data_IF_004717954481
#
_entry.id   IF_004717954481
#
_cell.length_a   1.000
_cell.length_b   1.000
_cell.length_c   1.000
_cell.angle_alpha   90.00
_cell.angle_beta   90.00
_cell.angle_gamma   90.00
#
_symmetry.space_group_name_H-M   'P 1'
#
loop_
_entity.id
_entity.type
_entity.pdbx_description
1 polymer ?
#
# COMPACT_ATOMS: atom_id res chain seq x y z
N UNK A 1 72.91 -61.76 38.22
CA UNK A 1 71.92 -61.61 38.24
C UNK A 1 70.77 -60.63 38.69
N UNK A 2 71.09 -60.15 40.27
CA UNK A 2 70.80 -58.84 40.39
C UNK A 2 70.64 -57.29 39.57
N UNK A 3 72.09 -56.95 39.09
CA UNK A 3 72.47 -56.07 38.12
C UNK A 3 71.73 -55.87 36.84
N UNK A 4 70.84 -57.11 36.50
CA UNK A 4 70.28 -57.17 35.50
C UNK A 4 68.38 -56.93 35.39
N UNK A 5 67.84 -57.20 36.68
CA UNK A 5 66.59 -56.82 37.30
C UNK A 5 66.47 -55.31 37.22
N UNK A 6 67.94 -54.68 38.40
CA UNK A 6 67.83 -53.44 38.55
C UNK A 6 68.17 -52.76 37.45
N UNK A 7 67.98 -52.86 36.26
CA UNK A 7 68.12 -52.04 35.24
C UNK A 7 66.78 -52.24 34.32
N UNK A 8 66.04 -53.62 34.54
CA UNK A 8 64.82 -53.59 33.96
C UNK A 8 63.99 -52.61 34.61
N UNK A 9 63.88 -52.26 36.36
CA UNK A 9 63.06 -52.04 37.00
C UNK A 9 62.94 -50.33 36.69
N UNK A 10 64.77 -50.15 36.84
CA UNK A 10 64.79 -48.40 36.08
C UNK A 10 63.90 -48.34 34.79
N UNK A 11 64.23 -49.30 33.88
CA UNK A 11 63.22 -48.77 32.21
C UNK A 11 62.30 -48.95 32.52
N UNK A 12 61.75 -49.56 33.04
CA UNK A 12 59.69 -49.63 33.56
C UNK A 12 59.64 -48.37 34.25
N UNK A 13 60.07 -47.58 35.02
CA UNK A 13 59.82 -46.54 35.53
C UNK A 13 59.94 -45.15 34.84
N UNK A 14 61.13 -45.33 33.95
CA UNK A 14 61.19 -44.41 32.72
C UNK A 14 59.81 -44.72 31.96
N UNK A 15 59.90 -45.71 32.00
CA UNK A 15 58.57 -45.93 30.53
C UNK A 15 57.21 -45.57 31.44
N UNK A 16 57.06 -45.85 32.91
CA UNK A 16 55.74 -45.20 33.30
C UNK A 16 55.32 -43.75 33.38
N UNK A 17 57.00 -42.98 33.78
CA UNK A 17 56.92 -41.66 33.68
C UNK A 17 56.77 -40.73 32.39
N UNK A 18 57.58 -41.37 31.34
CA UNK A 18 56.97 -41.09 30.13
C UNK A 18 55.06 -41.13 29.85
N UNK A 19 54.78 -42.28 30.09
CA UNK A 19 53.59 -42.94 29.77
C UNK A 19 52.49 -41.40 30.74
N UNK A 20 52.97 -41.37 31.70
CA UNK A 20 52.09 -40.02 33.13
C UNK A 20 52.39 -38.92 32.27
N UNK A 21 53.70 -38.03 31.76
CA UNK A 21 54.12 -37.15 30.96
C UNK A 21 52.44 -36.90 29.57
N UNK A 22 52.86 -38.34 29.04
CA UNK A 22 51.96 -38.43 27.57
C UNK A 22 50.88 -38.28 27.49
N UNK A 23 49.82 -38.38 28.88
CA UNK A 23 48.64 -38.75 29.55
C UNK A 23 48.51 -37.04 29.85
N UNK A 24 49.37 -36.59 30.80
CA UNK A 24 48.81 -35.31 31.58
C UNK A 24 48.68 -34.49 30.53
N UNK A 25 49.85 -34.17 29.45
CA UNK A 25 49.69 -33.36 28.16
C UNK A 25 48.49 -33.41 27.30
N UNK A 26 48.07 -34.97 27.31
CA UNK A 26 46.58 -35.37 26.49
C UNK A 26 45.63 -34.57 27.16
N UNK A 27 44.96 -34.73 28.72
CA UNK A 27 44.09 -34.26 29.20
C UNK A 27 44.54 -32.67 29.57
N UNK A 28 45.75 -32.07 29.32
CA UNK A 28 45.36 -30.63 29.66
C UNK A 28 45.17 -29.95 27.97
N UNK A 29 46.23 -30.51 27.19
CA UNK A 29 45.34 -29.89 25.74
C UNK A 29 44.10 -30.33 25.55
N UNK A 30 43.00 -31.10 25.71
CA UNK A 30 41.67 -31.43 25.67
C UNK A 30 40.75 -30.66 26.52
N UNK A 31 41.22 -30.57 28.00
CA UNK A 31 40.74 -29.25 28.60
C UNK A 31 40.97 -28.06 28.11
N UNK A 32 41.94 -27.24 27.67
CA UNK A 32 41.90 -26.27 26.89
C UNK A 32 41.12 -25.86 26.26
N UNK A 33 41.17 -27.31 24.56
CA UNK A 33 39.82 -26.76 23.65
C UNK A 33 38.77 -26.85 23.98
N UNK A 34 38.73 -27.94 24.93
CA UNK A 34 37.32 -27.87 25.66
C UNK A 34 36.94 -26.56 26.01
N UNK A 35 37.74 -25.94 27.01
CA UNK A 35 37.33 -24.45 27.89
C UNK A 35 36.97 -23.43 26.33
N UNK A 36 38.34 -23.53 25.50
CA UNK A 36 37.83 -22.58 24.22
C UNK A 36 36.38 -22.48 23.57
N UNK A 37 36.04 -24.14 23.54
CA UNK A 37 34.90 -24.49 22.58
C UNK A 37 33.62 -23.48 23.63
N UNK A 38 33.93 -23.97 24.96
CA UNK A 38 32.87 -23.60 25.89
C UNK A 38 32.36 -21.86 25.72
N UNK A 39 33.61 -21.26 25.75
CA UNK A 39 33.71 -19.85 26.05
C UNK A 39 33.15 -19.01 25.09
N UNK A 40 33.66 -19.55 23.77
CA UNK A 40 32.88 -19.63 22.57
C UNK A 40 31.54 -19.75 21.86
N UNK A 41 31.04 -20.79 23.02
CA UNK A 41 29.65 -20.94 23.03
C UNK A 41 28.83 -20.05 23.79
N UNK A 42 29.51 -20.08 25.02
CA UNK A 42 28.72 -18.88 25.63
C UNK A 42 28.66 -17.27 25.62
N UNK A 43 30.21 -17.12 24.12
CA UNK A 43 30.14 -15.73 23.30
C UNK A 43 29.00 -15.60 22.55
N UNK A 44 28.60 -16.73 21.70
CA UNK A 44 27.57 -16.83 21.10
C UNK A 44 26.21 -16.89 21.58
N UNK A 45 26.15 -17.29 22.52
CA UNK A 45 24.62 -17.28 23.66
C UNK A 45 24.36 -15.83 23.70
N UNK A 46 25.38 -15.51 24.30
CA UNK A 46 25.09 -13.56 24.76
C UNK A 46 24.77 -12.34 23.66
N UNK A 47 25.59 -13.10 22.52
CA UNK A 47 25.64 -12.45 21.04
C UNK A 47 23.87 -12.59 20.81
N UNK A 48 23.36 -13.96 20.70
CA UNK A 48 22.11 -13.73 20.33
C UNK A 48 21.05 -13.80 21.13
N UNK A 49 20.91 -14.10 22.45
CA UNK A 49 20.70 -13.65 23.31
C UNK A 49 20.04 -11.45 23.46
N UNK A 50 21.62 -10.88 23.37
CA UNK A 50 21.37 -9.50 23.16
C UNK A 50 20.63 -8.91 21.81
N UNK A 51 20.35 -9.89 20.37
CA UNK A 51 20.54 -9.77 19.01
C UNK A 51 18.99 -9.89 19.20
N UNK A 52 18.41 -10.83 20.00
CA UNK A 52 17.01 -11.43 20.43
C UNK A 52 16.45 -9.84 21.39
N UNK A 53 16.80 -9.36 22.01
CA UNK A 53 16.40 -8.09 23.16
C UNK A 53 16.41 -7.25 22.05
N UNK A 54 17.18 -6.87 21.34
CA UNK A 54 17.17 -5.66 20.21
C UNK A 54 15.79 -5.67 19.43
N UNK A 55 16.01 -7.28 18.62
CA UNK A 55 14.73 -7.28 17.96
C UNK A 55 13.25 -7.17 18.63
N UNK A 56 13.24 -7.56 19.60
CA UNK A 56 11.89 -7.96 20.37
C UNK A 56 11.61 -6.27 20.65
N UNK A 57 12.89 -5.47 20.88
CA UNK A 57 12.49 -4.34 21.36
C UNK A 57 11.78 -3.43 20.32
N UNK A 58 12.46 -3.53 19.09
CA UNK A 58 12.35 -3.40 17.98
C UNK A 58 11.13 -3.43 17.32
N UNK A 59 10.30 -4.84 17.27
CA UNK A 59 9.19 -5.37 16.97
C UNK A 59 8.36 -4.66 18.00
N UNK A 60 8.29 -4.66 18.99
CA UNK A 60 7.54 -3.80 19.62
C UNK A 60 7.34 -2.44 19.41
N UNK A 61 8.53 -1.81 19.40
CA UNK A 61 8.04 -0.45 18.99
C UNK A 61 7.36 0.05 17.38
N UNK A 62 7.79 -0.47 16.20
CA UNK A 62 7.01 -0.64 15.16
C UNK A 62 5.51 -1.35 15.17
N UNK A 63 5.33 -2.35 16.33
CA UNK A 63 4.20 -3.05 16.47
C UNK A 63 3.16 -1.81 16.93
N UNK A 64 3.79 -0.91 17.90
CA UNK A 64 2.79 0.54 18.57
C UNK A 64 2.74 1.51 17.61
N UNK A 65 3.54 1.50 16.93
CA UNK A 65 3.59 2.58 15.64
C UNK A 65 2.68 2.10 14.40
N UNK A 66 2.74 1.12 14.04
CA UNK A 66 1.88 0.55 13.16
C UNK A 66 0.48 0.56 13.75
N UNK A 67 0.35 0.12 15.03
CA UNK A 67 -1.28 -0.13 15.59
C UNK A 67 -1.61 1.66 16.03
N UNK A 68 -0.67 2.36 16.16
CA UNK A 68 -1.43 4.23 16.17
C UNK A 68 -1.41 4.49 15.16
N UNK A 69 -0.97 4.37 13.91
CA UNK A 69 -1.50 4.41 12.88
C UNK A 69 -2.33 4.14 11.88
N UNK A 70 -3.01 3.05 12.34
CA UNK A 70 -4.02 2.10 12.07
C UNK A 70 -5.30 2.85 12.57
N UNK A 71 -5.37 3.02 13.84
CA UNK A 71 -6.45 3.71 14.51
C UNK A 71 -6.32 5.27 14.20
N UNK A 72 -5.57 5.69 13.69
CA UNK A 72 -5.88 7.02 12.56
C UNK A 72 -6.37 6.56 11.33
N UNK A 73 -5.60 5.67 10.93
CA UNK A 73 -6.79 5.62 9.62
C UNK A 73 -8.13 4.85 9.75
N UNK A 74 -8.21 4.47 10.50
CA UNK A 74 -10.00 4.00 11.05
C UNK A 74 -11.00 5.15 12.16
N UNK A 75 -10.08 6.07 12.03
CA UNK A 75 -11.04 7.16 13.07
C UNK A 75 -11.02 8.38 11.28
N UNK A 76 -10.47 8.13 10.12
CA UNK A 76 -10.63 8.93 9.47
C UNK A 76 -11.14 8.64 8.47
N UNK A 77 -11.57 7.13 8.35
CA UNK A 77 -12.85 6.64 7.59
C UNK A 77 -13.58 6.30 8.51
N UNK A 78 -14.32 6.85 9.44
CA UNK A 78 -15.35 6.67 10.39
C UNK A 78 -16.06 8.39 10.10
N UNK A 79 -14.52 9.12 10.17
CA UNK A 79 -15.40 10.34 9.83
C UNK A 79 -15.76 10.68 8.74
N UNK A 80 -15.32 10.03 7.29
CA UNK A 80 -15.11 9.78 5.89
C UNK A 80 -16.81 9.41 5.88
N UNK A 81 -17.16 8.46 6.84
CA UNK A 81 -18.33 7.82 6.08
C UNK A 81 -19.48 8.61 6.79
N UNK A 82 -19.34 9.33 8.29
CA UNK A 82 -20.46 9.92 8.59
C UNK A 82 -20.50 11.43 7.19
N UNK A 83 -19.25 11.59 6.71
CA UNK A 83 -19.65 13.01 5.90
C UNK A 83 -20.08 12.29 4.08
N UNK A 84 -20.04 10.92 4.35
CA UNK A 84 -20.33 10.83 2.89
C UNK A 84 -21.89 10.43 3.10
N UNK A 85 -22.54 10.22 4.11
CA UNK A 85 -23.91 9.94 4.51
C UNK A 85 -24.62 11.06 4.39
N UNK A 86 -24.15 12.44 4.88
CA UNK A 86 -24.39 13.64 4.69
C UNK A 86 -24.59 14.26 3.26
N UNK A 87 -23.41 13.93 2.80
CA UNK A 87 -23.03 14.47 1.52
C UNK A 87 -24.46 13.78 0.05
N UNK A 88 -24.09 12.10 0.32
CA UNK A 88 -25.45 11.74 -0.10
C UNK A 88 -27.05 12.03 0.17
N UNK A 89 -27.39 12.56 1.47
CA UNK A 89 -28.72 13.14 1.48
C UNK A 89 -28.78 14.36 1.30
N UNK A 90 -27.80 15.44 1.08
CA UNK A 90 -28.00 16.86 0.48
C UNK A 90 -27.89 16.59 -0.94
N UNK A 91 -27.00 15.46 -1.84
CA UNK A 91 -27.30 15.83 -3.25
C UNK A 91 -28.87 14.83 -3.77
N UNK A 92 -29.33 13.82 -2.82
CA UNK A 92 -30.86 13.71 -2.89
C UNK A 92 -31.82 14.54 -2.73
N UNK A 93 -31.84 15.70 -1.60
CA UNK A 93 -32.43 17.03 -1.51
C UNK A 93 -32.18 17.85 -2.36
N UNK A 94 -31.14 17.75 -3.59
CA UNK A 94 -30.78 18.79 -4.06
C UNK A 94 -31.28 18.46 -5.63
N UNK A 95 -31.27 17.01 -5.72
CA UNK A 95 -31.29 16.52 -7.19
C UNK A 95 -33.20 16.38 -7.27
N UNK A 96 -33.80 16.19 -5.99
CA UNK A 96 -35.18 16.36 -6.00
C UNK A 96 -35.82 17.92 -5.86
N UNK A 97 -35.49 19.07 -5.46
CA UNK A 97 -35.24 20.40 -5.99
C UNK A 97 -34.95 20.68 -7.42
N UNK A 98 -34.00 20.24 -8.38
CA UNK A 98 -34.00 20.61 -9.05
C UNK A 98 -35.44 19.76 -10.31
N UNK A 99 -35.30 18.59 -9.95
CA UNK A 99 -36.54 18.42 -10.44
C UNK A 99 -37.94 18.75 -10.60
N UNK A 100 -38.40 19.58 -9.52
CA UNK A 100 -39.29 19.94 -9.38
C UNK A 100 -39.44 21.67 -9.82
N UNK A 101 -37.94 21.93 -10.26
CA UNK A 101 -37.79 23.84 -10.82
C UNK A 101 -37.79 23.06 -12.66
N UNK A 102 -38.72 23.91 -12.90
CA UNK A 102 -38.56 23.47 -14.44
C UNK A 102 -37.47 24.36 -15.01
N UNK A 103 -36.67 23.70 -15.43
CA UNK A 103 -35.02 24.19 -15.78
C UNK A 103 -35.63 24.39 -17.61
N UNK A 104 -36.07 25.83 -17.66
CA UNK A 104 -35.89 26.26 -19.22
C UNK A 104 -34.46 26.50 -19.69
N UNK A 105 -34.05 25.59 -20.60
CA UNK A 105 -32.73 25.96 -21.05
C UNK A 105 -33.17 26.57 -22.20
N UNK A 106 -32.67 27.72 -22.47
CA UNK A 106 -32.41 28.83 -23.42
C UNK A 106 -31.36 28.43 -23.94
N UNK A 107 -31.82 27.88 -25.24
CA UNK A 107 -30.76 27.79 -26.54
C UNK A 107 -30.37 29.11 -27.16
N UNK A 108 -29.16 29.83 -26.75
CA UNK A 108 -28.96 30.61 -27.26
C UNK A 108 -28.64 30.48 -28.55
N UNK A 109 -28.93 30.48 -29.52
CA UNK A 109 -27.81 30.41 -30.76
C UNK A 109 -26.97 31.30 -30.66
N UNK A 110 -25.32 31.49 -30.69
CA UNK A 110 -24.82 32.61 -30.88
C UNK A 110 -24.68 31.98 -32.00
N UNK A 111 -25.20 32.74 -33.11
CA UNK A 111 -25.31 33.08 -34.58
C UNK A 111 -24.17 34.19 -35.20
N UNK A 112 -23.17 34.43 -34.23
CA UNK A 112 -22.24 35.41 -34.31
C UNK A 112 -20.81 34.97 -33.90
N UNK A 113 -19.68 34.75 -35.16
CA UNK A 113 -18.29 34.41 -34.97
C UNK A 113 -18.05 32.83 -34.62
N UNK A 114 -18.25 31.76 -35.96
CA UNK A 114 -17.57 31.08 -35.62
C UNK A 114 -17.34 31.04 -37.58
N UNK A 115 -15.68 31.03 -37.77
CA UNK A 115 -14.86 31.71 -39.01
C UNK A 115 -15.79 30.70 -40.00
N UNK A 116 -15.69 31.64 -41.07
CA UNK A 116 -15.43 31.35 -42.26
C UNK A 116 -15.15 30.13 -43.01
N UNK A 117 -16.13 28.92 -42.92
CA UNK A 117 -15.15 27.73 -43.53
C UNK A 117 -16.72 26.82 -43.83
N UNK A 118 -17.14 26.73 -44.74
CA UNK A 118 -17.56 25.94 -45.73
C UNK A 118 -18.96 26.29 -46.83
N UNK A 119 -18.35 26.63 -48.19
CA UNK A 119 -19.45 26.74 -49.47
C UNK A 119 -20.19 25.61 -49.49
N UNK A 120 -21.41 25.31 -48.98
CA UNK A 120 -22.25 25.08 -49.92
C UNK A 120 -23.30 25.62 -50.50
N UNK A 121 -24.17 24.88 -51.67
CA UNK A 121 -24.70 26.05 -52.43
C UNK A 121 -26.08 26.51 -52.38
N UNK A 122 -26.88 27.12 -52.39
CA UNK A 122 -28.12 28.08 -51.96
C UNK A 122 -29.34 27.09 -53.06
N UNK A 123 -30.11 26.83 -52.17
CA UNK A 123 -31.50 26.67 -52.54
C UNK A 123 -32.64 25.63 -51.96
N UNK A 124 -33.19 25.91 -51.00
CA UNK A 124 -34.54 25.73 -50.94
C UNK A 124 -35.35 26.20 -49.65
N UNK A 125 -36.19 27.46 -50.23
CA UNK A 125 -37.08 27.93 -49.43
C UNK A 125 -38.22 26.99 -49.26
N UNK A 126 -38.83 26.54 -48.27
CA UNK A 126 -40.77 26.00 -48.10
C UNK A 126 -40.70 25.85 -46.75
N UNK A 127 -41.68 26.10 -45.96
CA UNK A 127 -42.92 26.44 -45.73
C UNK A 127 -43.50 26.98 -44.95
N UNK A 128 -43.71 28.10 -44.23
CA UNK A 128 -44.69 28.13 -43.01
C UNK A 128 -46.39 28.21 -43.29
N UNK A 129 -46.93 26.96 -42.93
CA UNK A 129 -48.19 26.68 -42.27
C UNK A 129 -48.12 25.27 -42.00
N UNK A 130 -48.66 24.72 -40.46
CA UNK A 130 -50.04 24.82 -39.49
C UNK A 130 -49.59 24.73 -38.25
N UNK A 131 -50.67 24.65 -37.03
CA UNK A 131 -50.50 24.68 -35.88
C UNK A 131 -51.52 23.01 -35.69
N UNK A 132 -50.56 22.49 -34.74
CA UNK A 132 -51.01 21.10 -34.24
C UNK A 132 -50.22 20.00 -34.14
N UNK A 133 -49.46 19.79 -33.37
CA UNK A 133 -48.82 18.89 -32.52
C UNK A 133 -48.61 18.80 -30.85
N UNK A 134 -49.90 18.47 -30.27
CA UNK A 134 -49.58 18.43 -28.64
C UNK A 134 -48.81 16.96 -28.98
N UNK A 135 -47.16 17.55 -28.81
CA UNK A 135 -46.51 16.70 -27.93
C UNK A 135 -45.47 17.18 -27.36
N UNK A 136 -45.75 16.92 -26.42
CA UNK A 136 -44.30 17.44 -24.99
C UNK A 136 -43.18 17.25 -25.66
N UNK A 137 -42.91 18.58 -26.13
CA UNK A 137 -41.34 18.19 -25.96
C UNK A 137 -40.28 18.21 -24.53
N UNK A 138 -40.06 16.80 -24.97
CA UNK A 138 -38.73 16.44 -23.97
C UNK A 138 -37.55 17.34 -24.56
N UNK A 139 -37.28 18.04 -23.47
CA UNK A 139 -36.01 18.46 -23.60
C UNK A 139 -35.14 17.11 -23.90
N UNK A 140 -35.26 16.15 -23.77
CA UNK A 140 -34.09 15.41 -24.46
C UNK A 140 -33.73 14.73 -25.46
N UNK A 141 -34.06 15.58 -26.40
CA UNK A 141 -34.17 15.12 -28.22
C UNK A 141 -33.15 15.65 -28.56
N UNK A 142 -31.98 16.01 -27.91
CA UNK A 142 -30.28 16.07 -28.44
C UNK A 142 -29.41 15.08 -29.08
N UNK A 143 -30.12 13.97 -28.15
CA UNK A 143 -29.34 12.57 -28.63
C UNK A 143 -30.36 11.48 -28.00
N UNK A 144 -30.56 10.71 -28.83
CA UNK A 144 -31.31 9.33 -28.15
C UNK A 144 -30.87 8.96 -27.18
N UNK A 145 -32.03 8.08 -26.49
CA UNK A 145 -31.65 7.92 -25.16
C UNK A 145 -30.48 6.79 -24.89
N UNK A 146 -30.73 6.10 -25.65
CA UNK A 146 -28.83 5.26 -25.61
C UNK A 146 -27.77 6.04 -25.24
N UNK A 147 -27.38 7.36 -26.34
CA UNK A 147 -26.72 8.17 -26.62
C UNK A 147 -26.57 8.75 -25.29
N UNK A 148 -27.60 9.49 -24.43
CA UNK A 148 -27.35 9.77 -23.13
C UNK A 148 -26.98 8.56 -21.75
N UNK A 149 -27.54 7.25 -21.94
CA UNK A 149 -26.91 6.95 -21.19
C UNK A 149 -25.69 6.47 -21.10
N UNK A 150 -24.85 6.32 -22.49
CA UNK A 150 -23.67 6.05 -22.69
C UNK A 150 -22.83 7.47 -22.46
N UNK A 151 -23.62 8.62 -22.90
CA UNK A 151 -22.81 10.02 -22.15
C UNK A 151 -22.69 10.00 -20.85
N UNK A 152 -23.37 9.60 -19.59
CA UNK A 152 -23.72 9.55 -18.35
C UNK A 152 -22.35 8.53 -18.13
N UNK A 153 -22.68 7.68 -18.56
CA UNK A 153 -21.49 6.68 -18.19
C UNK A 153 -20.35 6.87 -18.39
N UNK A 154 -19.70 7.88 -19.64
CA UNK A 154 -18.48 8.13 -19.70
C UNK A 154 -18.52 9.22 -18.79
N UNK A 155 -18.91 10.18 -18.16
CA UNK A 155 -18.70 11.77 -17.44
C UNK A 155 -18.66 10.88 -16.10
N UNK A 156 -19.36 10.03 -15.81
CA UNK A 156 -18.73 9.23 -14.12
C UNK A 156 -17.68 8.29 -14.41
N UNK A 157 -17.30 7.79 -15.36
CA UNK A 157 -15.68 7.40 -15.70
C UNK A 157 -14.63 8.47 -15.81
N UNK A 158 -15.02 9.06 -16.25
CA UNK A 158 -14.03 10.36 -16.47
C UNK A 158 -13.90 11.32 -14.35
N UNK A 159 -14.89 11.56 -14.00
CA UNK A 159 -15.06 11.63 -12.55
C UNK A 159 -14.27 11.13 -11.38
N UNK A 160 -14.52 9.13 -11.95
CA UNK A 160 -13.77 8.59 -11.14
C UNK A 160 -12.37 8.58 -11.31
N UNK A 161 -12.02 8.66 -12.97
CA UNK A 161 -10.62 8.52 -12.83
C UNK A 161 -9.98 10.25 -12.42
N UNK A 162 -10.46 11.50 -12.75
CA UNK A 162 -9.90 12.56 -12.10
C UNK A 162 -10.03 12.35 -10.33
N UNK A 163 -10.97 11.92 -9.68
CA UNK A 163 -10.44 11.24 -8.70
C UNK A 163 -9.34 10.61 -7.78
N UNK A 164 -9.53 9.45 -8.21
CA UNK A 164 -8.09 8.28 -8.52
C UNK A 164 -6.62 9.16 -8.56
N UNK A 165 -6.58 9.98 -9.87
CA UNK A 165 -5.66 11.09 -9.85
C UNK A 165 -5.17 12.06 -9.03
N UNK A 166 -5.92 12.60 -8.65
CA UNK A 166 -6.32 13.00 -7.37
C UNK A 166 -6.24 13.35 -5.71
N UNK A 167 -5.99 11.61 -6.14
CA UNK A 167 -5.84 11.21 -4.39
C UNK A 167 -4.40 10.57 -4.69
N UNK A 168 -4.00 9.80 -6.04
CA UNK A 168 -2.21 9.44 -6.42
C UNK A 168 -1.38 10.73 -6.22
N UNK A 169 -1.41 12.08 -6.74
CA UNK A 169 -1.16 13.44 -6.61
C UNK A 169 -0.60 13.86 -5.14
N UNK A 170 -1.92 13.57 -3.98
CA UNK A 170 -2.11 13.64 -3.13
C UNK A 170 -1.00 13.32 -2.03
N UNK A 171 -0.85 11.64 -2.01
CA UNK A 171 -0.33 10.96 -1.81
C UNK A 171 1.47 10.79 -1.85
N UNK A 172 1.92 11.30 -3.41
CA UNK A 172 2.83 11.49 -3.74
C UNK A 172 3.48 12.84 -3.63
N UNK A 173 2.92 13.87 -3.34
CA UNK A 173 3.08 14.99 -2.64
C UNK A 173 3.25 15.37 -1.22
N UNK A 174 2.12 15.12 -0.35
CA UNK A 174 1.76 14.71 0.43
C UNK A 174 2.90 13.95 1.30
N UNK A 175 3.33 12.97 1.00
CA UNK A 175 4.75 12.36 1.82
C UNK A 175 5.97 12.77 1.76
N UNK A 176 6.54 13.39 1.12
CA UNK A 176 7.60 14.26 0.97
C UNK A 176 7.59 15.37 2.18
N UNK A 177 8.80 15.25 3.33
CA UNK A 177 9.03 16.24 4.15
C UNK A 177 9.23 17.44 3.80
#
# INVERSE_FOLDING_TARGET
MKRFLDTICVWLLALAVVLLFALSFGIRHYRQEAQTAGNELQQLQASVNAQNRTATAELSRLTLERNAAQARLDQLYQQQEKTDVLAVQEIARLSSELEQRPVRVRIVASSTTCGTGCGGPPDKQASATDPGSTDTAQAYGLLPESNSIRLRAVIAEAETINAAYASCRAALFGNNP
#
